data_IF_749992430111
#
_entry.id   IF_749992430111
#
_cell.length_a   1.000
_cell.length_b   1.000
_cell.length_c   1.000
_cell.angle_alpha   90.00
_cell.angle_beta   90.00
_cell.angle_gamma   90.00
#
_symmetry.space_group_name_H-M   'P 1'
#
loop_
_entity.id
_entity.type
_entity.pdbx_description
1 polymer ?
#
# COMPACT_ATOMS: atom_id res chain seq x y z
N UNK A 1 64.71 27.50 56.92
CA UNK A 1 64.49 26.92 55.69
C UNK A 1 62.86 26.34 55.90
N UNK A 2 62.64 27.00 54.39
CA UNK A 2 60.86 26.31 53.76
C UNK A 2 60.66 25.32 54.57
N UNK A 3 59.19 25.25 54.31
CA UNK A 3 57.53 25.19 53.52
C UNK A 3 56.66 24.85 53.90
N UNK A 4 55.56 26.03 53.95
CA UNK A 4 54.55 26.01 53.09
C UNK A 4 53.56 24.81 52.96
N UNK A 5 52.11 25.61 53.92
CA UNK A 5 51.26 24.06 53.98
C UNK A 5 50.80 23.93 52.56
N UNK A 6 49.73 22.82 52.80
CA UNK A 6 49.35 22.40 51.73
C UNK A 6 47.81 22.14 51.44
N UNK A 7 47.27 23.30 50.39
CA UNK A 7 45.87 23.34 49.81
C UNK A 7 45.43 22.14 49.42
N UNK A 8 44.67 21.73 49.62
CA UNK A 8 43.39 20.58 48.94
C UNK A 8 42.70 21.35 48.31
N UNK A 9 42.66 21.17 46.85
CA UNK A 9 41.91 21.34 46.01
C UNK A 9 40.42 20.23 45.32
N UNK A 10 39.59 20.46 45.94
CA UNK A 10 38.61 19.27 45.34
C UNK A 10 38.04 19.80 44.17
N UNK A 11 38.68 19.30 42.88
CA UNK A 11 38.06 19.54 41.61
C UNK A 11 36.33 18.92 41.56
N UNK A 12 35.76 19.27 41.60
CA UNK A 12 33.86 18.31 41.35
C UNK A 12 34.35 18.05 40.15
N UNK A 13 34.06 17.01 39.80
CA UNK A 13 33.94 16.60 38.70
C UNK A 13 32.20 16.33 38.21
N UNK A 14 31.83 17.35 37.61
CA UNK A 14 30.46 17.32 37.22
C UNK A 14 29.79 16.61 35.74
N UNK A 15 29.22 15.30 36.60
CA UNK A 15 29.01 14.59 35.48
C UNK A 15 27.53 15.01 34.65
N UNK A 16 28.01 15.72 33.38
CA UNK A 16 27.36 15.89 32.58
C UNK A 16 26.57 14.76 32.13
N UNK A 17 25.28 15.00 32.46
CA UNK A 17 24.17 14.16 32.31
C UNK A 17 24.19 13.75 30.03
N UNK A 18 25.03 13.20 29.28
CA UNK A 18 24.56 12.96 27.82
C UNK A 18 22.97 12.61 28.02
N UNK A 19 22.34 13.85 26.89
CA UNK A 19 20.79 13.81 27.21
C UNK A 19 21.05 12.32 26.52
N UNK A 20 19.60 11.67 27.24
CA UNK A 20 19.27 10.47 26.78
C UNK A 20 19.07 10.30 24.96
N UNK A 21 19.72 9.92 24.29
CA UNK A 21 19.48 10.42 23.25
C UNK A 21 17.69 9.56 22.76
N UNK A 22 17.09 10.28 22.14
CA UNK A 22 15.98 10.24 22.28
C UNK A 22 15.69 8.60 21.71
N UNK A 23 15.22 7.43 22.26
CA UNK A 23 14.92 6.23 22.04
C UNK A 23 13.46 6.54 20.71
N UNK A 24 13.39 5.85 19.75
CA UNK A 24 12.82 5.81 18.75
C UNK A 24 11.47 4.98 19.19
N UNK A 25 11.96 4.01 19.87
CA UNK A 25 10.62 3.62 21.31
C UNK A 25 9.56 5.03 21.88
N UNK A 26 10.35 5.59 22.37
CA UNK A 26 9.29 6.65 23.11
C UNK A 26 7.72 7.45 21.56
N UNK A 27 8.53 7.55 20.45
CA UNK A 27 7.46 7.88 20.05
C UNK A 27 6.61 6.77 19.09
N UNK A 28 7.61 5.71 18.96
CA UNK A 28 6.66 4.29 18.64
C UNK A 28 4.82 4.18 19.56
N UNK A 29 5.23 4.46 21.14
CA UNK A 29 4.70 4.80 21.74
C UNK A 29 3.69 5.80 21.64
N UNK A 30 4.07 7.18 21.89
CA UNK A 30 3.16 7.85 21.56
C UNK A 30 2.42 7.88 20.82
N UNK A 31 2.89 7.52 19.01
CA UNK A 31 2.46 6.94 17.86
C UNK A 31 0.79 6.19 17.71
N UNK A 32 1.32 5.04 18.85
CA UNK A 32 -0.04 4.00 19.59
C UNK A 32 -1.09 4.70 20.11
N UNK A 33 -0.38 5.19 20.93
CA UNK A 33 -1.91 5.92 21.68
C UNK A 33 -2.44 7.10 20.97
N UNK A 34 -2.17 7.52 19.92
CA UNK A 34 -2.49 8.24 18.87
C UNK A 34 -1.97 9.56 18.91
N UNK A 35 -1.05 10.12 19.90
CA UNK A 35 -0.45 11.66 20.46
C UNK A 35 0.79 11.77 19.01
N UNK A 36 0.01 11.84 17.78
CA UNK A 36 0.57 11.76 16.80
C UNK A 36 2.03 13.03 17.03
N UNK A 37 1.55 13.90 17.22
CA UNK A 37 2.63 15.51 17.63
C UNK A 37 3.77 15.08 18.36
N UNK A 38 3.15 14.20 19.57
CA UNK A 38 4.70 13.53 20.27
C UNK A 38 5.78 13.02 19.68
N UNK A 39 4.75 11.98 18.98
CA UNK A 39 5.98 10.60 18.16
C UNK A 39 6.73 11.85 17.29
N UNK A 40 5.88 12.80 16.37
CA UNK A 40 7.17 13.13 15.38
C UNK A 40 8.14 14.09 16.37
N UNK A 41 8.05 14.77 17.28
CA UNK A 41 9.16 15.45 17.83
C UNK A 41 9.84 14.43 18.40
N UNK A 42 9.59 13.51 18.90
CA UNK A 42 10.45 12.36 19.66
C UNK A 42 11.42 11.27 18.10
N UNK A 43 10.68 11.22 17.24
CA UNK A 43 11.52 10.82 16.14
C UNK A 43 12.28 11.82 15.25
N UNK A 44 12.06 13.09 15.07
CA UNK A 44 13.02 13.96 14.40
C UNK A 44 14.43 14.52 14.70
N UNK A 45 14.46 13.94 15.75
CA UNK A 45 15.90 14.33 15.93
C UNK A 45 16.89 12.68 15.81
N UNK A 46 16.66 11.32 15.98
CA UNK A 46 17.10 10.35 15.93
C UNK A 46 17.08 10.08 14.25
N UNK A 47 15.88 10.58 13.86
CA UNK A 47 15.89 10.99 12.45
C UNK A 47 17.18 11.43 11.69
N UNK A 48 17.25 12.85 11.49
CA UNK A 48 18.33 13.60 11.49
C UNK A 48 19.68 13.32 12.22
N UNK A 49 19.81 12.57 13.08
CA UNK A 49 21.45 11.86 13.74
C UNK A 49 21.40 10.51 12.45
N UNK A 50 20.59 9.95 11.97
CA UNK A 50 20.77 8.99 10.82
C UNK A 50 20.01 7.60 11.06
N UNK A 51 19.46 7.58 12.36
CA UNK A 51 18.36 6.44 12.26
C UNK A 51 17.32 6.23 11.63
N UNK A 52 17.23 4.61 11.41
CA UNK A 52 16.48 4.06 9.60
C UNK A 52 15.04 3.84 10.25
N UNK A 53 15.03 3.54 11.65
CA UNK A 53 13.27 3.08 12.30
C UNK A 53 13.29 4.29 12.78
N UNK A 54 13.65 5.51 12.65
CA UNK A 54 12.79 6.98 13.20
C UNK A 54 12.81 7.71 11.56
N UNK A 55 13.98 7.59 10.53
CA UNK A 55 13.42 7.65 9.35
C UNK A 55 12.17 7.27 8.24
N UNK A 56 12.21 5.79 8.29
CA UNK A 56 11.13 4.93 8.49
C UNK A 56 9.57 5.83 8.88
N UNK A 57 9.61 5.45 10.06
CA UNK A 57 8.63 6.42 11.15
C UNK A 57 8.08 7.73 10.83
N UNK A 58 8.97 8.48 10.51
CA UNK A 58 8.81 9.62 9.62
C UNK A 58 8.20 10.15 7.95
N UNK A 59 8.91 8.92 7.78
CA UNK A 59 7.78 8.51 5.98
C UNK A 59 6.29 8.67 6.03
N UNK A 60 6.39 7.34 7.48
CA UNK A 60 5.21 7.22 7.63
C UNK A 60 3.96 8.22 8.07
N UNK A 61 4.74 8.76 8.67
CA UNK A 61 4.14 10.29 8.82
C UNK A 61 3.39 11.17 8.23
N UNK A 62 4.72 11.89 7.36
CA UNK A 62 4.28 12.55 6.10
C UNK A 62 3.21 11.59 5.13
N UNK A 63 3.76 10.21 4.66
CA UNK A 63 2.43 9.40 3.98
C UNK A 63 1.22 9.49 4.72
N UNK A 64 1.04 9.57 5.63
CA UNK A 64 -0.39 9.06 6.55
C UNK A 64 -0.99 10.19 6.76
N UNK A 65 -0.30 11.79 6.94
CA UNK A 65 -0.68 12.96 7.24
C UNK A 65 -0.96 13.17 8.81
N UNK A 66 0.03 12.21 9.64
CA UNK A 66 -0.49 12.19 11.09
C UNK A 66 0.75 12.43 11.86
N UNK A 67 0.27 13.86 12.40
CA UNK A 67 1.50 14.60 13.31
C UNK A 67 1.56 15.73 12.38
N UNK A 68 2.20 15.38 11.47
CA UNK A 68 2.34 16.66 10.08
C UNK A 68 1.16 16.60 9.31
N UNK A 69 1.28 17.33 7.85
CA UNK A 69 0.77 17.17 6.85
C UNK A 69 0.75 16.24 5.94
N UNK A 70 0.31 15.79 5.06
CA UNK A 70 0.44 14.78 4.15
C UNK A 70 1.18 15.04 3.17
N UNK A 71 2.49 14.65 2.75
CA UNK A 71 3.48 15.09 2.00
C UNK A 71 4.19 14.05 1.06
N UNK A 72 3.57 13.44 0.36
CA UNK A 72 4.23 12.46 -0.46
C UNK A 72 6.10 12.43 -0.90
N UNK A 73 6.25 13.33 -0.89
CA UNK A 73 7.09 13.67 -1.32
C UNK A 73 8.85 13.64 -0.11
N UNK A 74 8.30 14.38 0.55
CA UNK A 74 8.77 13.93 2.04
C UNK A 74 8.40 12.35 2.22
N UNK A 75 7.50 11.93 2.53
CA UNK A 75 7.72 10.52 2.92
C UNK A 75 8.48 10.03 1.64
N UNK A 76 8.92 10.18 0.69
CA UNK A 76 9.56 9.24 -0.46
C UNK A 76 11.12 9.44 0.12
N UNK A 77 11.48 10.71 0.24
CA UNK A 77 12.60 11.38 0.75
C UNK A 77 12.77 10.16 2.16
N UNK A 78 11.99 10.31 3.10
CA UNK A 78 12.89 9.89 4.38
C UNK A 78 12.47 8.31 4.09
N UNK A 79 11.68 7.33 2.88
CA UNK A 79 12.08 6.57 3.27
C UNK A 79 13.10 5.75 2.28
N UNK A 80 13.71 6.61 1.52
CA UNK A 80 15.17 6.61 0.89
C UNK A 80 16.08 6.60 2.00
N UNK A 81 16.15 7.58 2.66
CA UNK A 81 17.20 7.29 3.41
C UNK A 81 17.38 5.87 4.20
N UNK A 82 16.51 5.55 5.12
CA UNK A 82 15.88 4.70 5.60
C UNK A 82 16.18 3.20 4.60
N UNK A 83 15.79 3.21 3.36
CA UNK A 83 16.11 2.18 2.76
C UNK A 83 17.47 2.09 2.43
N UNK A 84 18.19 3.23 2.07
CA UNK A 84 19.74 2.91 1.35
C UNK A 84 20.07 1.99 2.66
N UNK A 85 19.70 2.53 3.55
CA UNK A 85 20.74 1.50 5.22
C UNK A 85 20.03 0.13 5.43
N UNK A 86 19.42 -0.34 4.28
CA UNK A 86 18.80 -1.39 4.35
C UNK A 86 17.47 -2.13 5.07
N UNK A 87 16.60 -1.07 5.58
CA UNK A 87 15.82 -0.60 6.70
C UNK A 87 14.22 -1.71 5.38
N UNK A 88 13.95 -2.68 5.87
CA UNK A 88 13.16 -3.92 5.18
C UNK A 88 12.09 -3.23 4.67
N UNK A 89 10.75 -2.66 5.81
CA UNK A 89 10.04 -2.00 5.45
C UNK A 89 10.03 -0.77 4.85
N UNK A 90 11.43 0.29 4.82
CA UNK A 90 11.32 1.32 4.11
C UNK A 90 12.10 1.14 2.97
N UNK A 91 12.70 -0.14 2.53
CA UNK A 91 12.62 -0.51 1.04
C UNK A 91 11.26 -0.97 0.45
N UNK A 92 10.62 -1.36 1.09
CA UNK A 92 9.35 -1.88 0.50
C UNK A 92 8.24 -0.50 -0.05
N UNK A 93 8.34 -0.06 1.02
CA UNK A 93 7.37 1.53 1.17
C UNK A 93 7.97 2.67 0.59
N UNK A 94 9.27 2.79 0.42
CA UNK A 94 10.12 3.09 -0.88
C UNK A 94 9.77 3.07 -2.30
N UNK A 95 9.89 1.75 -2.94
CA UNK A 95 9.03 1.17 -3.63
C UNK A 95 7.84 1.53 -4.28
N UNK A 96 7.48 1.24 -3.24
CA UNK A 96 5.64 1.30 -3.56
C UNK A 96 5.15 3.36 -3.79
N UNK A 97 5.95 3.79 -3.09
CA UNK A 97 5.95 5.69 -2.94
C UNK A 97 6.46 6.19 -4.60
N UNK A 98 7.70 5.06 -4.72
CA UNK A 98 8.09 5.26 -6.21
C UNK A 98 7.35 5.44 -7.51
N UNK A 99 6.52 4.09 -7.64
CA UNK A 99 5.55 3.50 -8.11
C UNK A 99 4.15 4.37 -8.38
N UNK A 100 3.69 4.65 -6.94
CA UNK A 100 2.82 5.99 -6.95
C UNK A 100 3.16 7.36 -7.32
N UNK A 101 4.63 7.78 -7.48
CA UNK A 101 4.86 8.85 -8.02
C UNK A 101 5.51 8.84 -9.68
N UNK A 102 5.17 7.70 -10.09
CA UNK A 102 5.17 7.22 -11.37
C UNK A 102 6.98 6.45 -12.04
N UNK A 103 7.73 6.83 -10.53
CA UNK A 103 8.86 6.55 -11.00
C UNK A 103 8.96 5.11 -11.34
N UNK A 104 8.33 4.01 -12.15
CA UNK A 104 8.59 2.91 -12.50
C UNK A 104 9.47 2.42 -12.77
N UNK A 105 10.47 2.37 -13.20
CA UNK A 105 11.67 1.64 -13.25
C UNK A 105 13.12 2.17 -12.10
N UNK A 106 12.75 2.82 -11.63
CA UNK A 106 13.39 3.38 -9.89
C UNK A 106 12.15 2.03 -8.99
N UNK A 107 11.02 2.13 -8.91
CA UNK A 107 10.47 1.29 -8.64
C UNK A 107 10.49 0.22 -8.58
N UNK A 108 10.93 -0.62 -9.62
CA UNK A 108 11.35 -1.98 -10.02
C UNK A 108 12.04 -2.61 -9.25
N UNK A 109 13.70 -2.23 -8.92
CA UNK A 109 14.64 -2.67 -8.08
C UNK A 109 14.15 -3.05 -6.37
N UNK A 110 13.37 -2.16 -5.72
CA UNK A 110 12.86 -2.13 -4.30
C UNK A 110 11.85 -3.05 -4.51
N UNK A 111 10.96 -3.09 -5.19
CA UNK A 111 9.64 -3.93 -5.31
C UNK A 111 10.29 -5.35 -5.92
N UNK A 112 10.99 -5.68 -6.54
CA UNK A 112 12.10 -6.94 -6.67
C UNK A 112 12.46 -7.34 -5.50
N UNK A 113 13.16 -6.68 -4.55
CA UNK A 113 13.98 -6.78 -3.03
C UNK A 113 13.05 -7.28 -2.18
N UNK A 114 11.69 -6.52 -2.12
CA UNK A 114 10.82 -6.91 -1.36
C UNK A 114 9.69 -8.21 -1.65
N UNK A 115 9.05 -8.24 -2.56
CA UNK A 115 8.80 -9.37 -3.38
C UNK A 115 9.31 -10.69 -2.88
N UNK A 116 10.70 -10.33 -3.48
CA UNK A 116 11.74 -11.81 -3.16
C UNK A 116 11.92 -12.18 -1.52
N UNK A 117 11.32 -11.17 -0.50
CA UNK A 117 11.04 -11.05 0.87
C UNK A 117 9.84 -11.81 1.63
N UNK A 118 8.89 -11.61 -0.03
CA UNK A 118 7.57 -12.24 0.57
C UNK A 118 6.73 -11.40 0.37
N UNK A 119 6.48 -9.45 0.46
CA UNK A 119 6.24 -8.80 0.67
C UNK A 119 4.91 -8.65 0.03
N UNK A 120 3.50 -9.08 0.43
CA UNK A 120 2.62 -9.51 -0.83
C UNK A 120 2.34 -8.18 -1.21
N UNK A 121 2.36 -6.90 -1.00
CA UNK A 121 1.99 -5.49 -1.57
C UNK A 121 2.93 -5.62 -2.41
N UNK A 122 3.88 -5.79 -2.60
CA UNK A 122 5.30 -5.65 -3.28
C UNK A 122 5.08 -6.68 -4.15
N UNK A 123 5.02 -7.73 -4.22
CA UNK A 123 4.52 -9.05 -5.35
C UNK A 123 3.59 -8.28 -5.84
N UNK A 124 2.12 -8.00 -5.40
CA UNK A 124 1.29 -7.34 -6.36
C UNK A 124 1.79 -6.25 -7.11
N UNK A 125 1.89 -5.50 -6.50
CA UNK A 125 2.65 -4.47 -7.51
C UNK A 125 3.73 -4.75 -8.66
N UNK A 126 4.68 -5.45 -8.38
CA UNK A 126 5.83 -5.76 -9.24
C UNK A 126 5.31 -6.74 -10.33
N UNK A 127 3.89 -7.57 -9.87
CA UNK A 127 3.32 -8.60 -10.85
C UNK A 127 2.29 -7.73 -12.09
N UNK A 128 1.70 -6.76 -11.47
CA UNK A 128 0.96 -5.92 -11.99
C UNK A 128 2.44 -5.02 -13.50
N UNK A 129 3.48 -4.51 -12.83
CA UNK A 129 4.34 -3.99 -13.75
C UNK A 129 4.74 -4.67 -14.70
N UNK A 130 4.70 -6.33 -14.23
CA UNK A 130 5.60 -7.15 -15.16
C UNK A 130 4.24 -7.63 -16.47
N UNK A 131 3.01 -7.78 -15.78
CA UNK A 131 1.91 -7.60 -16.81
C UNK A 131 1.42 -6.39 -17.98
N UNK A 132 1.63 -5.40 -17.67
CA UNK A 132 1.64 -4.18 -18.38
C UNK A 132 2.91 -3.88 -19.07
N UNK A 133 4.06 -3.65 -19.03
CA UNK A 133 5.61 -3.78 -19.37
C UNK A 133 6.30 -2.49 -18.52
N UNK A 134 5.51 -2.07 -17.53
CA UNK A 134 5.77 -0.52 -16.63
C UNK A 134 6.81 -0.41 -15.79
N UNK A 135 8.13 -0.08 -16.65
CA UNK A 135 9.38 0.22 -15.56
C UNK A 135 10.03 -1.32 -15.61
N UNK A 136 9.25 -2.47 -16.46
CA UNK A 136 10.10 -3.84 -16.61
C UNK A 136 9.56 -4.23 -18.03
N UNK A 137 10.15 -5.16 -18.24
CA UNK A 137 9.88 -5.99 -19.77
C UNK A 137 8.86 -6.49 -19.48
N UNK A 138 7.76 -6.42 -20.41
CA UNK A 138 6.40 -7.19 -19.91
C UNK A 138 6.82 -8.94 -20.37
N UNK A 139 6.03 -9.31 -19.06
CA UNK A 139 6.46 -11.03 -18.93
C UNK A 139 5.20 -11.31 -17.73
N UNK A 140 4.61 -12.30 -18.47
CA UNK A 140 3.40 -12.53 -17.99
C UNK A 140 3.11 -14.04 -17.59
N UNK A 141 4.52 -14.57 -17.26
CA UNK A 141 5.07 -15.88 -16.59
C UNK A 141 4.68 -15.40 -15.11
N UNK A 142 6.05 -14.38 -14.74
CA UNK A 142 6.13 -13.59 -13.43
C UNK A 142 4.96 -13.20 -13.34
N UNK A 143 4.42 -12.44 -13.91
CA UNK A 143 2.92 -11.39 -13.12
C UNK A 143 2.11 -12.13 -13.10
N UNK A 144 1.75 -13.41 -13.34
CA UNK A 144 1.35 -14.64 -12.89
C UNK A 144 1.24 -15.18 -11.65
N UNK A 145 2.92 -15.29 -11.73
CA UNK A 145 3.23 -16.12 -10.39
C UNK A 145 3.30 -15.11 -9.21
N UNK A 146 3.46 -14.17 -9.73
CA UNK A 146 3.79 -13.00 -8.27
C UNK A 146 2.25 -12.40 -7.90
N UNK A 147 1.63 -12.30 -8.74
CA UNK A 147 0.18 -12.39 -8.48
C UNK A 147 -0.76 -13.31 -7.54
N UNK A 148 -0.34 -14.37 -7.92
CA UNK A 148 -1.05 -15.83 -7.26
C UNK A 148 0.04 -16.14 -5.61
N UNK A 149 1.28 -15.39 -5.31
CA UNK A 149 2.06 -15.64 -4.32
C UNK A 149 0.96 -14.68 -3.24
N UNK A 150 0.87 -13.08 -4.28
CA UNK A 150 0.06 -12.11 -2.89
C UNK A 150 -1.27 -12.50 -3.29
N UNK A 151 -1.90 -13.29 -3.89
CA UNK A 151 -3.31 -13.71 -3.29
C UNK A 151 -3.50 -14.47 -2.09
N UNK A 152 -2.45 -15.50 -2.41
CA UNK A 152 -2.43 -16.77 -1.58
C UNK A 152 -2.20 -16.00 0.03
N UNK A 153 -1.36 -14.79 -0.34
CA UNK A 153 -1.38 -14.57 1.11
C UNK A 153 -2.45 -13.53 1.83
N UNK A 154 -3.70 -13.31 0.49
CA UNK A 154 -4.92 -12.91 1.46
C UNK A 154 -4.76 -11.33 0.85
N UNK A 155 -4.45 -11.02 0.13
CA UNK A 155 -4.51 -9.76 -0.40
C UNK A 155 -5.04 -9.74 -1.83
N UNK A 156 -6.84 -9.14 -1.53
CA UNK A 156 -7.97 -9.03 -1.93
C UNK A 156 -7.77 -8.50 -3.55
N UNK A 157 -6.76 -7.29 -3.82
CA UNK A 157 -6.50 -6.82 -4.56
C UNK A 157 -5.64 -7.67 -6.01
N UNK A 158 -4.74 -8.41 -5.57
CA UNK A 158 -4.42 -9.59 -5.54
C UNK A 158 -4.96 -10.92 -6.74
N UNK A 159 -6.05 -11.40 -6.27
CA UNK A 159 -6.93 -11.89 -6.35
C UNK A 159 -8.12 -11.42 -7.88
N UNK A 160 -8.27 -10.12 -7.34
CA UNK A 160 -8.92 -9.52 -8.15
C UNK A 160 -8.37 -9.45 -9.76
N UNK A 161 -7.05 -8.94 -9.77
CA UNK A 161 -5.80 -8.80 -10.84
C UNK A 161 -5.71 -10.32 -10.90
N UNK A 162 -5.54 -11.36 -10.19
CA UNK A 162 -5.38 -12.56 -11.21
C UNK A 162 -6.55 -12.62 -11.97
N UNK A 163 -7.71 -12.73 -11.94
CA UNK A 163 -8.76 -13.19 -12.70
C UNK A 163 -8.93 -11.87 -13.55
N UNK A 164 -8.69 -10.76 -13.74
CA UNK A 164 -8.43 -9.93 -14.76
C UNK A 164 -7.37 -10.73 -15.64
N UNK A 165 -6.13 -11.23 -15.26
CA UNK A 165 -5.02 -11.23 -15.89
C UNK A 165 -5.64 -12.64 -17.02
N UNK A 166 -6.30 -13.77 -16.57
CA UNK A 166 -6.82 -14.61 -16.66
C UNK A 166 -7.65 -14.85 -17.92
N UNK A 167 -8.28 -13.46 -18.10
CA UNK A 167 -8.42 -12.85 -19.86
C UNK A 167 -7.57 -13.18 -20.62
N UNK A 168 -6.31 -12.52 -20.47
CA UNK A 168 -4.99 -12.14 -21.42
C UNK A 168 -4.05 -13.32 -21.60
N UNK A 169 -4.06 -14.30 -20.36
CA UNK A 169 -3.01 -15.01 -20.11
C UNK A 169 -3.11 -15.83 -20.70
N UNK A 170 -2.56 -17.24 -21.63
CA UNK A 170 -3.07 -18.37 -22.23
C UNK A 170 -2.90 -19.18 -20.67
N UNK A 171 -4.14 -20.49 -20.84
CA UNK A 171 -3.71 -21.50 -20.15
C UNK A 171 -2.10 -22.46 -19.47
N UNK A 172 -1.78 -22.30 -21.30
CA UNK A 172 0.38 -22.65 -20.73
C UNK A 172 0.92 -21.73 -20.05
N UNK A 173 0.97 -20.81 -20.36
CA UNK A 173 1.79 -19.51 -19.42
C UNK A 173 1.29 -19.19 -17.95
N UNK A 174 -0.45 -19.48 -17.45
CA UNK A 174 -0.21 -19.46 -16.07
C UNK A 174 0.28 -20.33 -15.53
N UNK A 175 0.28 -21.75 -16.55
CA UNK A 175 0.87 -23.32 -15.84
C UNK A 175 2.18 -23.04 -15.33
N UNK A 176 3.15 -22.18 -16.26
CA UNK A 176 4.27 -21.69 -15.93
C UNK A 176 4.23 -20.97 -15.04
N UNK A 177 3.65 -20.09 -14.82
CA UNK A 177 3.29 -18.56 -13.58
C UNK A 177 3.31 -19.32 -12.54
N UNK A 178 2.39 -20.93 -12.05
CA UNK A 178 2.30 -21.89 -10.81
C UNK A 178 3.20 -22.20 -10.65
N UNK A 179 3.90 -22.86 -11.80
CA UNK A 179 5.23 -23.14 -11.50
C UNK A 179 6.11 -22.57 -11.05
N UNK A 180 6.55 -21.20 -11.19
CA UNK A 180 7.18 -20.38 -11.15
C UNK A 180 6.86 -20.06 -9.84
N UNK A 181 5.87 -19.21 -9.00
CA UNK A 181 5.02 -19.54 -7.88
C UNK A 181 5.61 -20.44 -6.67
N UNK A 182 5.54 -21.69 -7.20
CA UNK A 182 5.95 -22.60 -6.10
C UNK A 182 7.48 -22.90 -5.92
N UNK A 183 8.45 -22.23 -7.55
CA UNK A 183 9.75 -21.95 -7.19
C UNK A 183 10.37 -21.20 -5.81
N UNK A 184 9.76 -19.89 -6.14
CA UNK A 184 9.87 -18.68 -5.45
C UNK A 184 9.30 -19.17 -3.53
N UNK A 185 8.25 -19.83 -3.27
CA UNK A 185 8.08 -20.60 -2.14
C UNK A 185 9.31 -21.16 -1.88
N UNK A 186 9.07 -22.39 -2.33
CA UNK A 186 10.33 -23.07 -2.24
C UNK A 186 11.85 -22.77 -1.63
N UNK A 187 12.53 -21.49 -2.74
CA UNK A 187 13.69 -20.49 -2.47
C UNK A 187 13.34 -19.75 -1.56
N UNK A 188 12.43 -19.33 -1.05
CA UNK A 188 12.01 -18.74 0.20
C UNK A 188 12.22 -19.12 1.15
N UNK A 189 11.80 -20.28 1.23
CA UNK A 189 11.76 -21.58 2.53
C UNK A 189 13.24 -22.21 3.00
N UNK A 190 14.46 -21.99 1.84
CA UNK A 190 15.48 -22.04 1.89
C UNK A 190 16.03 -21.29 2.55
N UNK A 191 16.72 -21.59 4.24
CA UNK A 191 17.45 -20.92 4.40
C UNK A 191 18.82 -20.20 3.55
N UNK A 192 18.65 -18.54 3.26
CA UNK A 192 20.00 -17.70 2.63
C UNK A 192 20.79 -18.27 3.29
N UNK A 193 21.52 -19.30 2.28
CA UNK A 193 23.42 -19.71 2.84
C UNK A 193 23.81 -17.86 2.36
N UNK A 194 24.09 -16.80 3.11
CA UNK A 194 24.51 -15.76 3.32
C UNK A 194 25.24 -15.49 1.80
N UNK A 195 24.51 -14.93 1.52
CA UNK A 195 25.89 -13.95 -0.12
C UNK A 195 25.65 -13.18 0.80
N UNK A 196 27.30 -12.88 0.79
CA UNK A 196 27.79 -11.93 2.10
C UNK A 196 27.34 -10.53 1.77
N UNK A 197 26.81 -9.91 2.77
CA UNK A 197 26.42 -8.56 2.47
C UNK A 197 26.97 -7.73 1.13
N UNK A 198 25.99 -6.86 0.64
CA UNK A 198 27.27 -6.58 -0.46
C UNK A 198 27.88 -5.41 0.68
N UNK A 199 29.27 -4.43 0.81
CA UNK A 199 29.93 -4.47 1.52
C UNK A 199 29.10 -3.15 1.83
N UNK A 200 29.19 -2.56 2.93
CA UNK A 200 28.71 -0.80 2.95
C UNK A 200 29.42 -0.07 2.07
N UNK A 201 28.45 0.31 1.18
CA UNK A 201 28.26 1.40 0.49
C UNK A 201 28.93 2.11 1.28
N UNK A 202 30.46 2.79 1.32
CA UNK A 202 30.29 4.08 1.85
C UNK A 202 29.78 5.40 1.51
N UNK A 203 28.84 5.27 1.87
CA UNK A 203 27.86 6.75 2.14
C UNK A 203 28.30 7.18 2.98
N UNK A 204 29.78 8.31 2.91
CA UNK A 204 29.68 9.09 4.22
C UNK A 204 28.22 9.48 4.66
N UNK A 205 28.97 10.13 5.68
CA UNK A 205 27.54 10.98 6.73
C UNK A 205 26.51 11.59 5.64
N UNK A 206 25.13 11.58 5.74
CA UNK A 206 24.41 12.29 5.16
C UNK A 206 25.02 13.71 6.05
N UNK A 207 25.34 14.67 5.42
CA UNK A 207 26.10 16.11 5.84
C UNK A 207 24.39 16.70 5.56
N UNK A 208 24.63 17.71 7.10
CA UNK A 208 23.37 18.96 7.00
C UNK A 208 22.47 19.49 5.91
N UNK A 209 23.48 19.65 4.71
CA UNK A 209 23.19 20.42 3.27
C UNK A 209 22.28 19.97 2.73
N UNK A 210 21.98 18.49 2.67
CA UNK A 210 20.69 17.76 1.85
C UNK A 210 19.46 18.06 2.43
N UNK A 211 19.18 19.47 3.15
CA UNK A 211 18.14 19.71 3.75
C UNK A 211 17.55 20.71 3.28
N UNK A 212 16.09 20.69 2.70
CA UNK A 212 15.41 22.06 2.11
C UNK A 212 15.37 22.73 3.49
N UNK A 213 14.53 23.97 4.20
CA UNK A 213 14.12 24.56 4.96
C UNK A 213 12.78 23.17 4.84
N UNK A 214 11.88 23.38 6.02
CA UNK A 214 10.76 22.99 6.50
C UNK A 214 9.93 24.59 6.47
N UNK A 215 9.91 25.28 5.48
CA UNK A 215 8.93 25.87 4.90
C UNK A 215 7.53 25.60 5.02
N UNK A 216 7.44 26.07 5.93
CA UNK A 216 5.16 26.00 5.78
C UNK A 216 5.13 27.03 4.88
N UNK A 217 4.93 27.11 3.76
CA UNK A 217 4.29 27.97 3.20
C UNK A 217 2.80 28.16 2.94
N UNK A 218 2.52 28.88 4.02
CA UNK A 218 1.39 29.79 3.98
C UNK A 218 1.49 30.52 2.42
N UNK A 219 0.61 29.98 1.48
CA UNK A 219 0.64 31.65 0.71
C UNK A 219 -0.58 32.00 0.16
N UNK A 220 -1.15 32.83 0.29
CA UNK A 220 -2.33 33.79 -0.19
C UNK A 220 -3.00 33.66 -1.66
N UNK A 221 -3.61 33.57 -2.50
CA UNK A 221 -4.23 33.64 -3.82
C UNK A 221 -4.16 34.72 -3.85
N UNK A 222 -3.23 35.33 -5.22
CA UNK A 222 -3.01 36.68 -6.02
C UNK A 222 -4.31 36.43 -6.90
N UNK A 223 -5.26 37.30 -7.01
CA UNK A 223 -6.31 37.86 -8.13
C UNK A 223 -5.36 39.19 -9.07
N UNK A 224 -5.29 39.17 -9.94
CA UNK A 224 -5.04 40.41 -10.76
C UNK A 224 -5.20 39.68 -12.09
N UNK A 225 -5.71 40.73 -12.96
CA UNK A 225 -7.04 40.70 -13.68
C UNK A 225 -6.94 40.77 -15.29
N UNK A 226 -8.16 40.57 -16.07
CA UNK A 226 -8.62 39.84 -17.31
C UNK A 226 -8.67 41.16 -18.10
N UNK A 227 -7.69 40.91 -19.01
CA UNK A 227 -7.14 41.44 -20.68
C UNK A 227 -7.74 40.70 -22.03
N UNK A 228 -8.19 41.12 -22.93
CA UNK A 228 -8.67 40.54 -24.02
C UNK A 228 -8.14 40.29 -25.38
N UNK A 229 -8.53 39.63 -25.51
CA UNK A 229 -7.03 39.13 -27.13
C UNK A 229 -6.80 39.91 -27.97
N UNK A 230 -5.78 40.24 -29.19
CA UNK A 230 -5.46 40.28 -29.76
C UNK A 230 -5.35 39.80 -31.28
N UNK A 231 -5.64 39.48 -32.50
CA UNK A 231 -6.30 38.90 -33.46
C UNK A 231 -5.03 39.07 -33.89
N UNK A 232 -4.62 37.33 -34.86
CA UNK A 232 -3.52 37.35 -35.83
C UNK A 232 -4.39 36.18 -37.10
N UNK A 233 -3.95 36.52 -38.20
CA UNK A 233 -4.87 36.05 -39.47
C UNK A 233 -4.20 34.66 -39.94
N UNK A 234 -5.52 34.04 -40.13
CA UNK A 234 -5.81 32.71 -40.07
C UNK A 234 -5.03 32.00 -41.47
N UNK A 235 -4.14 31.25 -41.61
CA UNK A 235 -3.20 30.51 -43.02
C UNK A 235 -4.39 29.12 -42.92
N UNK A 236 -4.80 28.92 -44.08
CA UNK A 236 -5.91 28.18 -43.87
C UNK A 236 -5.27 26.72 -43.86
N UNK A 237 -5.82 25.70 -43.41
CA UNK A 237 -5.67 24.30 -42.67
C UNK A 237 -5.84 23.14 -44.48
N UNK A 238 -5.13 22.13 -44.18
CA UNK A 238 -5.33 21.29 -44.97
C UNK A 238 -6.98 20.18 -44.94
N UNK A 239 -7.40 19.87 -45.75
CA UNK A 239 -8.47 19.36 -46.04
C UNK A 239 -8.89 18.34 -45.40
N UNK A 240 -9.98 18.27 -44.46
CA UNK A 240 -10.21 17.05 -43.46
C UNK A 240 -11.17 16.38 -43.89
N UNK A 241 -10.44 14.99 -43.45
CA UNK A 241 -10.72 13.59 -44.21
C UNK A 241 -12.06 13.47 -43.04
N UNK A 242 -13.02 13.18 -43.82
CA UNK A 242 -14.47 12.83 -42.67
C UNK A 242 -14.06 10.92 -42.26
N UNK A 243 -14.33 11.02 -40.88
CA UNK A 243 -14.25 10.01 -40.43
C UNK A 243 -15.52 9.31 -40.85
N UNK A 244 -15.32 7.91 -41.61
CA UNK A 244 -16.67 6.90 -41.73
C UNK A 244 -17.71 6.81 -40.33
N UNK A 245 -18.93 6.87 -40.46
CA UNK A 245 -20.07 6.55 -39.51
C UNK A 245 -19.48 5.25 -38.65
N UNK A 246 -19.47 5.98 -37.22
CA UNK A 246 -19.48 5.14 -36.33
C UNK A 246 -20.49 3.96 -36.48
N UNK A 247 -20.55 2.58 -36.30
CA UNK A 247 -21.51 1.62 -36.24
C UNK A 247 -21.57 1.47 -34.83
N UNK A 248 -23.21 1.59 -34.80
CA UNK A 248 -24.07 1.18 -33.29
C UNK A 248 -23.29 0.23 -32.72
N UNK A 249 -22.87 0.34 -31.62
CA UNK A 249 -23.21 -1.24 -31.41
C UNK A 249 -24.60 -1.66 -31.15
N UNK A 250 -24.51 -3.37 -31.40
CA UNK A 250 -25.66 -3.89 -31.61
C UNK A 250 -26.03 -3.96 -29.83
N UNK A 251 -27.00 -4.18 -29.47
CA UNK A 251 -27.73 -4.26 -28.09
C UNK A 251 -27.79 -5.72 -28.41
N UNK A 252 -26.34 -6.00 -27.31
CA UNK A 252 -26.52 -7.79 -26.69
C UNK A 252 -27.89 -7.84 -26.18
N UNK A 253 -28.34 -9.24 -26.56
CA UNK A 253 -29.16 -10.03 -25.87
C UNK A 253 -29.17 -9.94 -24.59
N UNK A 254 -30.30 -9.23 -23.84
CA UNK A 254 -30.63 -9.34 -22.52
C UNK A 254 -30.43 -11.09 -22.31
N UNK A 255 -29.50 -11.46 -21.17
CA UNK A 255 -29.29 -12.86 -20.91
C UNK A 255 -30.26 -12.76 -19.79
N UNK A 256 -31.66 -13.37 -20.13
CA UNK A 256 -32.51 -13.95 -19.30
C UNK A 256 -32.03 -14.55 -17.49
N UNK A 257 -32.45 -13.94 -16.67
CA UNK A 257 -31.75 -14.31 -15.13
C UNK A 257 -31.56 -15.55 -15.16
N UNK A 258 -30.58 -16.40 -15.15
CA UNK A 258 -30.82 -17.61 -14.58
C UNK A 258 -31.67 -18.45 -13.47
N UNK A 259 -32.20 -18.56 -13.38
CA UNK A 259 -33.04 -19.36 -12.36
C UNK A 259 -31.94 -19.74 -10.78
N UNK A 260 -32.38 -19.14 -9.88
CA UNK A 260 -31.63 -18.88 -8.39
C UNK A 260 -31.42 -20.74 -8.20
N UNK A 261 -29.90 -20.91 -8.74
CA UNK A 261 -29.99 -22.18 -8.52
C UNK A 261 -29.10 -22.02 -6.85
N UNK A 262 -29.52 -23.12 -6.49
CA UNK A 262 -28.80 -23.39 -4.26
C UNK A 262 -27.79 -23.97 -4.38
N UNK A 263 -26.67 -23.49 -4.51
CA UNK A 263 -25.53 -24.42 -4.38
C UNK A 263 -24.32 -24.33 -3.12
N UNK A 264 -25.23 -23.89 -2.29
CA UNK A 264 -24.79 -24.24 -0.46
C UNK A 264 -24.18 -22.99 -0.65
N UNK A 265 -24.15 -22.14 -1.04
CA UNK A 265 -23.70 -20.66 -0.89
C UNK A 265 -24.16 -19.37 -0.56
N UNK A 266 -23.91 -18.73 0.66
CA UNK A 266 -24.58 -17.50 0.87
C UNK A 266 -23.41 -16.45 1.52
N UNK A 267 -23.99 -15.21 1.56
CA UNK A 267 -22.78 -14.44 2.14
C UNK A 267 -23.21 -13.69 3.31
N UNK A 268 -22.20 -13.77 4.19
CA UNK A 268 -22.33 -13.18 5.29
C UNK A 268 -21.89 -11.54 5.86
N UNK A 269 -23.04 -10.72 6.13
CA UNK A 269 -23.00 -9.38 6.01
C UNK A 269 -22.43 -8.75 7.12
N UNK A 270 -22.38 -9.47 8.33
CA UNK A 270 -22.31 -9.24 9.38
C UNK A 270 -22.17 -10.25 10.40
N UNK A 271 -21.94 -9.66 11.92
CA UNK A 271 -21.85 -10.63 13.36
C UNK A 271 -21.93 -9.75 14.42
N UNK A 272 -23.22 -9.76 15.11
CA UNK A 272 -23.27 -9.01 16.26
C UNK A 272 -23.82 -8.92 17.46
N UNK A 273 -23.54 -8.84 18.48
CA UNK A 273 -23.36 -9.41 19.54
C UNK A 273 -25.06 -8.81 20.18
N UNK A 274 -25.54 -8.11 19.50
CA UNK A 274 -27.06 -7.57 19.97
C UNK A 274 -27.78 -8.27 18.72
N UNK A 275 -28.92 -9.12 18.58
CA UNK A 275 -29.95 -9.43 17.72
C UNK A 275 -31.01 -8.42 17.24
N UNK A 276 -30.83 -6.87 17.60
CA UNK A 276 -32.02 -6.32 17.31
C UNK A 276 -30.87 -5.01 15.83
N UNK A 277 -29.72 -5.30 16.39
CA UNK A 277 -28.76 -4.85 15.12
C UNK A 277 -28.35 -5.83 14.33
N UNK A 278 -28.33 -6.97 14.64
CA UNK A 278 -28.47 -7.97 13.57
C UNK A 278 -29.82 -7.79 12.77
N UNK A 279 -31.08 -7.50 13.24
CA UNK A 279 -32.28 -7.89 12.68
C UNK A 279 -32.25 -6.01 11.24
N UNK A 280 -32.08 -5.47 11.82
CA UNK A 280 -31.69 -4.22 11.44
C UNK A 280 -30.60 -4.17 9.92
N UNK A 281 -29.68 -4.74 10.17
CA UNK A 281 -28.88 -5.10 9.07
C UNK A 281 -29.17 -6.23 8.19
N UNK A 282 -29.81 -7.13 8.43
CA UNK A 282 -30.67 -8.02 7.85
C UNK A 282 -31.86 -7.32 7.34
N UNK A 283 -32.61 -6.19 7.80
CA UNK A 283 -33.16 -5.59 6.58
C UNK A 283 -32.85 -4.62 5.61
N UNK A 284 -31.41 -4.36 5.63
CA UNK A 284 -30.68 -2.96 5.09
C UNK A 284 -30.31 -4.65 4.10
N UNK A 285 -29.83 -5.28 4.00
CA UNK A 285 -29.84 -6.83 3.08
C UNK A 285 -30.79 -6.93 1.91
N UNK A 286 -32.12 -7.16 2.74
CA UNK A 286 -33.22 -7.40 1.97
C UNK A 286 -33.40 -6.61 0.78
N UNK A 287 -33.45 -5.38 0.82
CA UNK A 287 -33.45 -4.25 0.30
C UNK A 287 -32.01 -4.53 -0.85
N UNK A 288 -31.02 -5.34 -0.83
CA UNK A 288 -29.62 -5.09 -1.82
C UNK A 288 -29.69 -6.48 -2.56
N UNK A 289 -30.33 -7.54 -2.02
CA UNK A 289 -30.62 -9.17 -2.64
C UNK A 289 -31.91 -9.29 -2.97
N UNK A 290 -32.68 -8.84 -4.12
CA UNK A 290 -33.58 -9.82 -4.50
C UNK A 290 -33.99 -10.98 -4.51
N UNK A 291 -34.93 -11.40 -4.50
CA UNK A 291 -34.85 -12.72 -4.56
C UNK A 291 -34.00 -13.65 -3.46
N UNK A 292 -33.63 -13.17 -2.55
CA UNK A 292 -32.72 -14.12 -1.72
C UNK A 292 -33.08 -13.75 -0.13
N UNK A 293 -32.71 -14.53 0.59
CA UNK A 293 -33.34 -15.19 2.29
C UNK A 293 -32.30 -14.30 2.78
N UNK A 294 -33.03 -13.58 3.92
CA UNK A 294 -32.00 -13.29 4.92
C UNK A 294 -32.04 -14.51 6.26
N UNK A 295 -30.73 -15.04 6.58
CA UNK A 295 -30.95 -15.81 7.73
C UNK A 295 -30.36 -15.14 8.57
N UNK A 296 -30.49 -15.73 9.75
CA UNK A 296 -29.87 -15.60 11.50
C UNK A 296 -29.55 -16.39 11.81
N UNK A 297 -27.85 -16.66 12.33
CA UNK A 297 -27.36 -17.59 12.95
C UNK A 297 -26.70 -17.21 13.78
N UNK A 298 -27.31 -18.32 15.04
CA UNK A 298 -26.33 -17.87 16.13
C UNK A 298 -24.79 -18.48 16.44
N UNK A 299 -23.80 -18.06 16.59
CA UNK A 299 -22.30 -17.91 16.89
C UNK A 299 -22.16 -18.58 18.30
N UNK A 300 -22.17 -18.70 19.38
CA UNK A 300 -21.49 -17.88 20.21
C UNK A 300 -22.53 -16.74 21.06
N UNK A 301 -21.94 -16.40 21.26
CA UNK A 301 -22.66 -14.59 21.98
C UNK A 301 -23.17 -13.48 20.54
N UNK A 302 -22.71 -14.37 19.54
CA UNK A 302 -23.07 -13.16 18.48
C UNK A 302 -24.34 -14.04 17.43
N UNK A 303 -24.69 -13.22 16.79
CA UNK A 303 -25.80 -13.36 15.39
C UNK A 303 -25.42 -12.89 14.30
N UNK A 304 -25.41 -13.78 13.55
CA UNK A 304 -24.59 -13.83 12.30
C UNK A 304 -25.47 -13.54 11.05
N UNK A 305 -25.62 -12.67 10.26
CA UNK A 305 -26.26 -12.17 9.32
C UNK A 305 -26.15 -13.06 8.02
N UNK A 306 -26.77 -13.89 7.59
CA UNK A 306 -26.56 -14.18 6.17
C UNK A 306 -27.77 -13.98 4.89
N UNK A 307 -27.43 -14.09 3.72
CA UNK A 307 -28.26 -13.65 2.54
C UNK A 307 -27.88 -15.27 1.53
N UNK A 308 -28.73 -15.37 0.81
CA UNK A 308 -29.14 -16.52 -0.16
C UNK A 308 -30.23 -16.98 -0.26
N UNK A 309 -29.84 -18.26 -1.43
CA UNK A 309 -29.15 -19.21 -1.72
C UNK A 309 -28.25 -18.59 -2.58
N UNK A 310 -26.89 -18.34 -2.93
CA UNK A 310 -26.40 -18.36 -4.15
C UNK A 310 -25.76 -19.58 -4.95
N UNK A 311 -25.54 -19.99 -6.24
CA UNK A 311 -25.09 -20.86 -6.88
C UNK A 311 -23.91 -21.58 -7.01
N UNK A 312 -22.64 -20.71 -6.76
CA UNK A 312 -21.77 -20.54 -6.35
C UNK A 312 -21.25 -19.37 -5.78
N UNK A 313 -19.43 -19.54 -5.23
CA UNK A 313 -18.57 -19.08 -4.86
C UNK A 313 -18.52 -17.67 -5.34
N UNK A 314 -18.53 -17.50 -7.09
CA UNK A 314 -18.08 -16.57 -7.73
C UNK A 314 -19.58 -15.62 -8.23
N UNK A 315 -20.83 -16.30 -7.85
CA UNK A 315 -22.04 -15.46 -7.69
C UNK A 315 -22.45 -14.83 -6.45
N UNK A 316 -21.92 -15.58 -5.36
CA UNK A 316 -22.00 -15.36 -3.89
C UNK A 316 -21.26 -13.85 -4.07
N UNK A 317 -19.85 -13.81 -4.13
CA UNK A 317 -18.75 -12.76 -4.29
C UNK A 317 -19.09 -11.52 -5.40
N UNK A 318 -19.70 -11.69 -6.61
CA UNK A 318 -20.07 -10.76 -6.99
C UNK A 318 -21.48 -10.11 -6.22
N UNK A 319 -22.41 -10.51 -6.19
CA UNK A 319 -23.54 -9.91 -5.34
C UNK A 319 -22.99 -9.40 -4.30
N UNK A 320 -21.78 -9.58 -3.76
CA UNK A 320 -21.25 -8.87 -2.14
C UNK A 320 -20.99 -7.33 -2.90
N UNK A 321 -20.32 -6.96 -4.69
CA UNK A 321 -20.21 -6.09 -5.29
C UNK A 321 -19.28 -5.60 -3.91
N UNK A 322 -19.85 -3.77 -4.01
CA UNK A 322 -19.14 -2.85 -2.89
C UNK A 322 -19.55 -2.79 -1.59
N UNK A 323 -20.68 -3.02 -1.33
CA UNK A 323 -21.72 -3.72 -0.02
C UNK A 323 -20.23 -4.02 0.64
N UNK A 324 -20.04 -3.59 1.99
CA UNK A 324 -19.68 -4.16 3.63
C UNK A 324 -19.87 -3.54 4.66
N UNK A 325 -19.41 -4.91 5.39
CA UNK A 325 -18.95 -6.05 5.36
C UNK A 325 -20.01 -6.83 4.44
N UNK A 326 -19.33 -7.45 3.39
CA UNK A 326 -20.06 -8.79 3.25
C UNK A 326 -18.62 -9.32 2.46
N UNK A 327 -19.19 -10.81 2.98
CA UNK A 327 -18.54 -12.17 2.99
C UNK A 327 -19.18 -13.14 2.00
N UNK A 328 -18.89 -14.00 1.20
CA UNK A 328 -19.43 -15.54 1.05
C UNK A 328 -18.69 -16.77 1.62
N UNK A 329 -19.57 -16.71 2.27
CA UNK A 329 -19.38 -18.26 2.76
C UNK A 329 -20.71 -19.41 2.60
N UNK A 330 -19.74 -20.92 2.51
CA UNK A 330 -20.70 -21.90 2.41
C UNK A 330 -21.16 -22.49 3.50
N UNK A 331 -22.60 -22.68 3.27
CA UNK A 331 -23.25 -23.49 4.23
C UNK A 331 -22.50 -24.90 4.68
#
# INVERSE_FOLDING_TARGET
>A
MRNLGAVVLLAGIGLASLPALADVKGGVEAWQRGDYKKAIAEWRGPAVAGDPDAQFNLGQAYKLGRGVPADLAQAEQWYRKAALQGHPQAEENYGLVLFENNKRMQAAEWLQRAAARGEPRSQYVLGTMYFNGDGVEKDWVRAYALTVRASAQGLPQASTAQAQMDRYITLADRQKGLELARNYERDAGRPLVAAAPPPPRKGGPIVKTDLPPSTVAQRPIPVEPESEPQVAETRPAPPIVRPAPRQTPRPAPVQAEAPVRDGGWRVQIGAFGDPANARKAGGQAAGRFPGRKVFFEKAGKLTKVLVGPFGSSAEATRACGAFRPCVPVKD
#
